data_IF_114092892857
#
_entry.id   IF_114092892857
#
_cell.length_a   1.000
_cell.length_b   1.000
_cell.length_c   1.000
_cell.angle_alpha   90.00
_cell.angle_beta   90.00
_cell.angle_gamma   90.00
#
_symmetry.space_group_name_H-M   'P 1'
#
loop_
_entity.id
_entity.type
_entity.pdbx_description
1 polymer ?
#
# COMPACT_ATOMS: atom_id res chain seq x y z
N UNK A 1 8.79 -0.96 -11.46
CA UNK A 1 10.69 -1.02 -10.91
C UNK A 1 11.64 -1.81 -11.37
N UNK A 2 12.90 -0.73 -11.77
CA UNK A 2 13.93 -1.19 -12.70
C UNK A 2 15.14 -1.83 -11.95
N UNK A 3 15.12 -2.62 -12.50
CA UNK A 3 16.48 -3.19 -11.92
C UNK A 3 18.06 -2.90 -12.75
N UNK A 4 19.06 -2.37 -12.23
CA UNK A 4 20.03 -1.82 -13.17
C UNK A 4 21.43 -3.02 -12.32
N UNK A 5 22.28 -3.44 -13.43
CA UNK A 5 23.35 -3.53 -13.39
C UNK A 5 24.93 -2.80 -13.63
N UNK A 6 25.99 -3.46 -13.48
CA UNK A 6 27.57 -2.47 -13.70
C UNK A 6 27.14 -2.18 -15.48
N UNK A 7 26.28 -3.00 -16.31
CA UNK A 7 26.54 -2.38 -17.84
C UNK A 7 25.19 -1.61 -18.07
N UNK A 8 24.22 -1.04 -17.42
CA UNK A 8 22.91 -0.65 -17.24
C UNK A 8 21.69 -0.96 -16.86
N UNK A 9 20.42 -0.78 -17.49
CA UNK A 9 19.49 -1.20 -17.43
C UNK A 9 18.40 -2.54 -17.35
N UNK A 10 18.71 -3.65 -16.78
CA UNK A 10 19.06 -4.75 -16.87
C UNK A 10 17.31 -5.35 -17.07
N UNK A 11 16.47 -4.86 -16.45
CA UNK A 11 14.88 -5.46 -16.41
C UNK A 11 14.25 -4.20 -15.91
N UNK A 12 12.97 -4.19 -16.61
CA UNK A 12 12.07 -3.22 -16.50
C UNK A 12 10.96 -4.52 -15.75
N UNK A 13 10.52 -4.45 -14.23
CA UNK A 13 9.79 -5.52 -13.30
C UNK A 13 8.34 -4.76 -13.62
N UNK A 14 7.27 -5.34 -13.84
CA UNK A 14 6.01 -4.63 -13.61
C UNK A 14 5.43 -5.01 -12.09
N UNK A 15 4.99 -3.78 -10.92
CA UNK A 15 4.25 -3.72 -10.22
C UNK A 15 3.03 -2.83 -10.43
N UNK A 16 2.36 -4.30 -9.68
CA UNK A 16 0.94 -3.78 -9.77
C UNK A 16 0.49 -3.69 -8.18
N UNK A 17 -0.71 -2.56 -7.85
CA UNK A 17 -0.85 -2.43 -6.61
C UNK A 17 -2.34 -2.28 -6.52
N UNK A 18 -3.18 -3.01 -6.32
CA UNK A 18 -4.32 -2.86 -6.18
C UNK A 18 -5.28 -2.39 -4.40
N UNK A 19 -5.69 -1.54 -4.26
CA UNK A 19 -6.18 -0.92 -3.05
C UNK A 19 -7.51 -0.45 -2.86
N UNK A 20 -8.03 -1.00 -1.80
CA UNK A 20 -9.11 -0.87 -1.39
C UNK A 20 -8.94 1.04 0.02
N UNK A 21 -9.48 1.88 -0.44
CA UNK A 21 -9.37 3.71 -0.11
C UNK A 21 -11.16 3.59 0.66
N UNK A 22 -10.69 4.54 1.55
CA UNK A 22 -11.94 5.41 1.97
C UNK A 22 -11.69 6.73 2.03
N UNK A 23 -12.20 8.03 1.18
CA UNK A 23 -12.10 9.09 0.80
C UNK A 23 -12.08 9.64 2.98
N UNK A 24 -11.30 10.17 3.22
CA UNK A 24 -12.04 11.20 4.35
C UNK A 24 -12.25 12.30 4.12
N UNK A 25 -13.13 12.86 4.56
CA UNK A 25 -14.38 13.98 4.09
C UNK A 25 -13.57 15.36 4.36
N UNK A 26 -13.21 15.41 2.96
CA UNK A 26 -12.71 17.18 2.99
C UNK A 26 -13.37 18.20 2.90
N UNK A 27 -13.51 19.33 4.37
CA UNK A 27 -14.14 20.82 3.76
C UNK A 27 -13.37 21.21 2.91
N UNK A 28 -13.83 21.83 1.77
CA UNK A 28 -13.05 22.47 0.40
C UNK A 28 -13.07 23.66 1.39
N UNK A 29 -11.77 24.10 0.92
CA UNK A 29 -10.84 24.94 2.09
C UNK A 29 -11.03 26.28 0.91
N UNK A 30 -10.60 27.32 1.75
CA UNK A 30 -11.22 29.12 0.68
C UNK A 30 -10.52 28.71 -0.59
N UNK A 31 -11.01 29.11 -1.66
CA UNK A 31 -10.25 29.08 -2.94
C UNK A 31 -9.97 30.82 -2.89
N UNK A 32 -8.84 30.60 -3.26
CA UNK A 32 -7.73 32.12 -3.31
C UNK A 32 -7.42 31.89 -4.64
N UNK A 33 -7.75 32.64 -5.57
CA UNK A 33 -8.30 33.13 -7.08
C UNK A 33 -6.29 33.38 -7.63
N UNK A 34 -5.18 33.24 -6.97
CA UNK A 34 -4.17 33.68 -7.31
C UNK A 34 -3.17 32.48 -7.04
N UNK A 35 -3.49 31.35 -5.96
CA UNK A 35 -2.17 30.40 -5.96
C UNK A 35 -3.17 29.22 -6.80
N UNK A 36 -2.23 28.65 -6.72
CA UNK A 36 -2.15 27.05 -7.75
C UNK A 36 -3.08 25.78 -6.84
N UNK A 37 -4.17 25.77 -6.49
CA UNK A 37 -5.12 24.95 -5.58
C UNK A 37 -3.89 23.78 -5.92
N UNK A 38 -3.58 22.99 -4.74
CA UNK A 38 -3.16 21.68 -4.51
C UNK A 38 -4.48 20.87 -3.82
N UNK A 39 -5.26 20.11 -4.83
CA UNK A 39 -6.22 19.70 -4.42
C UNK A 39 -5.47 17.61 -3.57
N UNK A 40 -5.33 18.21 -2.28
CA UNK A 40 -4.86 17.17 -1.96
C UNK A 40 -5.96 16.04 -1.04
N UNK A 41 -6.03 14.77 -1.89
CA UNK A 41 -7.24 14.11 -1.33
C UNK A 41 -6.51 12.85 0.08
N UNK A 42 -7.05 13.29 1.15
CA UNK A 42 -6.01 12.35 2.42
C UNK A 42 -6.92 11.46 2.00
N UNK A 43 -6.57 10.17 1.25
CA UNK A 43 -7.23 8.81 1.40
C UNK A 43 -6.52 7.77 2.91
N UNK A 44 -7.54 6.80 3.33
CA UNK A 44 -7.23 5.95 4.34
C UNK A 44 -7.29 4.55 3.67
N UNK A 45 -6.60 3.66 3.63
CA UNK A 45 -6.37 2.38 2.63
C UNK A 45 -7.11 1.55 4.11
N UNK A 46 -7.51 0.72 3.45
CA UNK A 46 -8.41 -0.52 4.14
C UNK A 46 -7.37 -2.28 4.18
N UNK A 47 -7.68 -1.75 2.50
CA UNK A 47 -6.71 -3.37 2.11
C UNK A 47 -5.81 -2.97 1.13
N UNK A 48 -4.40 -3.15 1.28
CA UNK A 48 -3.54 -3.00 0.40
C UNK A 48 -3.18 -4.54 -0.56
N UNK A 49 -2.56 -4.91 -1.87
CA UNK A 49 -2.17 -5.74 -2.33
C UNK A 49 -1.10 -5.67 -3.33
N UNK A 50 0.35 -5.69 -3.16
CA UNK A 50 1.18 -5.50 -4.27
C UNK A 50 1.69 -6.57 -5.02
N UNK A 51 1.58 -6.22 -5.91
CA UNK A 51 2.16 -8.37 -7.13
C UNK A 51 3.43 -7.62 -7.63
N UNK A 52 4.52 -8.04 -7.36
CA UNK A 52 5.88 -7.80 -8.61
C UNK A 52 5.61 -9.13 -9.77
N UNK A 53 5.26 -8.94 -10.94
CA UNK A 53 5.60 -9.92 -11.77
C UNK A 53 5.04 -11.26 -11.98
N UNK A 54 3.58 -10.44 -11.08
CA UNK A 54 2.87 -12.08 -10.89
C UNK A 54 2.90 -12.51 -9.88
N UNK A 55 3.23 -12.33 -8.78
CA UNK A 55 3.58 -12.56 -7.73
C UNK A 55 3.38 -11.96 -6.72
N UNK A 56 2.88 -12.60 -5.61
CA UNK A 56 2.57 -11.44 -4.36
C UNK A 56 3.50 -11.32 -3.47
N UNK A 57 3.97 -9.47 -3.62
CA UNK A 57 4.73 -8.79 -2.82
C UNK A 57 4.34 -8.87 -1.54
N UNK A 58 3.64 -8.38 -1.25
CA UNK A 58 2.68 -7.83 0.00
C UNK A 58 1.27 -7.87 0.05
N UNK A 59 0.40 -8.22 0.99
CA UNK A 59 -0.69 -8.72 1.45
C UNK A 59 -1.00 -7.53 2.83
N UNK A 60 -1.84 -6.69 2.57
CA UNK A 60 -2.33 -5.89 4.06
C UNK A 60 -4.17 -5.99 3.81
N UNK A 61 -4.63 -6.51 4.76
CA UNK A 61 -5.84 -6.51 5.05
C UNK A 61 -6.23 -5.71 6.62
N UNK A 62 -6.74 -4.73 7.17
CA UNK A 62 -6.92 -3.65 8.16
C UNK A 62 -7.70 -5.00 8.80
N UNK A 63 -9.03 -5.40 8.03
CA UNK A 63 -10.02 -5.24 8.79
C UNK A 63 -9.87 -6.74 9.20
N UNK A 64 -9.48 -7.80 8.59
CA UNK A 64 -9.55 -9.44 8.67
C UNK A 64 -7.92 -9.74 9.47
N UNK A 65 -7.07 -8.66 9.64
CA UNK A 65 -5.92 -8.74 10.45
C UNK A 65 -4.92 -9.54 9.10
N UNK A 66 -4.77 -9.54 8.46
CA UNK A 66 -4.19 -10.08 7.57
C UNK A 66 -2.75 -9.69 7.28
N UNK A 67 -1.45 -9.64 6.99
CA UNK A 67 -0.25 -9.28 6.63
C UNK A 67 0.57 -10.58 6.41
N UNK A 68 0.97 -10.83 5.31
CA UNK A 68 1.62 -11.47 4.20
C UNK A 68 2.79 -10.85 3.38
N UNK A 69 4.02 -11.13 3.61
CA UNK A 69 4.79 -10.89 2.54
C UNK A 69 5.65 -11.96 1.92
N UNK A 70 5.50 -12.07 0.91
CA UNK A 70 5.95 -12.73 -0.38
C UNK A 70 4.96 -14.44 -0.01
N UNK A 71 3.87 -13.96 0.82
CA UNK A 71 3.06 -15.11 0.36
C UNK A 71 3.40 -16.09 2.43
N UNK A 72 3.71 -15.45 3.13
CA UNK A 72 4.26 -15.57 4.20
C UNK A 72 3.17 -15.20 5.04
N UNK A 73 2.23 -15.70 5.91
CA UNK A 73 1.37 -14.64 7.22
C UNK A 73 2.69 -14.63 8.02
N UNK A 74 2.61 -13.08 8.40
CA UNK A 74 3.36 -12.51 9.13
C UNK A 74 2.64 -12.39 10.74
N UNK A 75 1.75 -12.10 11.39
CA UNK A 75 0.39 -11.79 11.92
C UNK A 75 -0.11 -13.21 12.86
N UNK A 76 0.24 -14.30 12.20
CA UNK A 76 -0.01 -15.50 13.37
C UNK A 76 0.83 -15.68 14.42
N UNK A 77 2.14 -14.97 14.49
CA UNK A 77 2.99 -15.35 14.90
C UNK A 77 2.65 -14.69 16.64
N UNK A 78 2.04 -13.15 16.42
CA UNK A 78 1.71 -12.08 16.98
C UNK A 78 0.13 -12.41 17.88
N UNK A 79 -0.72 -13.55 17.32
CA UNK A 79 -2.09 -13.51 18.49
C UNK A 79 -1.42 -14.68 18.62
N UNK A 80 -0.70 -15.24 18.98
CA UNK A 80 -0.34 -16.36 20.28
C UNK A 80 0.32 -15.57 21.54
N UNK A 81 1.03 -14.23 21.64
CA UNK A 81 1.26 -14.09 22.87
C UNK A 81 0.04 -12.99 23.28
N UNK A 82 -1.12 -12.61 23.12
CA UNK A 82 -2.15 -11.80 23.36
C UNK A 82 -3.04 -13.16 24.08
N UNK A 83 -2.72 -14.68 23.93
CA UNK A 83 -3.70 -15.36 24.84
C UNK A 83 -3.28 -15.64 26.19
N UNK A 84 -2.06 -15.31 26.78
CA UNK A 84 -1.49 -15.60 27.95
C UNK A 84 -1.09 -14.39 28.70
N UNK A 85 -2.04 -13.90 29.06
CA UNK A 85 -1.65 -13.05 30.31
C UNK A 85 -2.90 -12.99 31.44
#
# INVERSE_FOLDING_TARGET
MQLFNNGGLVNEILLVTTMTITGKEHQFGSHQARDPTKYETPLSATYGRQGLNGNEGVLLDYMTNIFRIGGVDRLGGHNRSLEIS
#
